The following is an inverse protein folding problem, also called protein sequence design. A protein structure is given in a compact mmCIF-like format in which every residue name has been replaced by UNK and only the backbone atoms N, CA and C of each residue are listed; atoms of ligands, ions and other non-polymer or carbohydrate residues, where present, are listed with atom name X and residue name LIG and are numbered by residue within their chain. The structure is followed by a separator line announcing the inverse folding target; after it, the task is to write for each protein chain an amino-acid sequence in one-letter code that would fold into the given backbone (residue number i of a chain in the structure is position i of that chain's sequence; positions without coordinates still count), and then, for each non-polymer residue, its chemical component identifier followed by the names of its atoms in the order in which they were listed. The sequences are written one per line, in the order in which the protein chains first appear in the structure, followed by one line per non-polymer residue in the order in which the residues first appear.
data_IF_791836144728
#
_entry.id   IF_791836144728
#
_cell.length_a   1.000
_cell.length_b   1.000
_cell.length_c   1.000
_cell.angle_alpha   90.00
_cell.angle_beta   90.00
_cell.angle_gamma   90.00
#
_symmetry.space_group_name_H-M   'P 1'
#
loop_
_entity.id
_entity.type
_entity.pdbx_description
1 polymer ?
#
# COMPACT_ATOMS: atom_id res chain seq x y z
N UNK A 1 9.56 10.37 -12.18
CA UNK A 1 10.25 9.75 -12.06
C UNK A 1 10.05 8.30 -11.99
N UNK A 2 11.30 7.47 -12.31
CA UNK A 2 11.09 6.03 -12.04
C UNK A 2 11.10 5.69 -10.50
N UNK A 3 10.37 5.19 -10.06
CA UNK A 3 10.74 4.70 -8.59
C UNK A 3 11.93 3.50 -8.42
N UNK A 4 12.56 3.68 -7.61
CA UNK A 4 13.84 2.84 -7.42
C UNK A 4 13.15 1.77 -7.01
N UNK A 5 13.91 0.76 -7.53
CA UNK A 5 14.10 -0.56 -7.32
C UNK A 5 13.84 -0.91 -5.62
N UNK A 6 15.02 -0.53 -5.37
CA UNK A 6 15.79 -0.27 -3.95
C UNK A 6 14.59 -0.06 -3.02
N UNK A 7 13.66 1.43 -3.32
CA UNK A 7 13.04 1.80 -2.19
C UNK A 7 11.69 0.95 -2.00
N UNK A 8 11.42 0.36 -3.41
CA UNK A 8 9.73 -0.82 -2.81
C UNK A 8 10.46 -1.74 -2.16
N UNK A 9 11.54 -2.36 -2.98
CA UNK A 9 12.31 -3.55 -1.65
C UNK A 9 12.34 -3.03 -0.23
N UNK A 10 12.53 -1.95 -0.31
CA UNK A 10 12.47 -1.48 1.30
C UNK A 10 11.13 -1.32 1.99
N UNK A 11 10.47 -0.78 1.12
CA UNK A 11 9.11 -0.78 1.70
C UNK A 11 8.14 -2.02 2.41
N UNK A 12 8.27 -3.35 0.97
CA UNK A 12 7.90 -4.73 1.28
C UNK A 12 8.95 -5.19 2.57
N UNK A 13 10.02 -4.92 2.68
CA UNK A 13 10.33 -5.64 3.92
C UNK A 13 10.04 -4.84 4.97
N UNK A 14 9.39 -3.56 4.82
CA UNK A 14 8.88 -2.92 6.10
C UNK A 14 7.84 -3.79 6.22
N UNK A 15 6.76 -4.16 5.43
CA UNK A 15 5.57 -4.51 5.68
C UNK A 15 5.26 -5.63 5.38
N UNK A 16 6.44 -6.91 5.47
CA UNK A 16 6.47 -8.22 5.60
C UNK A 16 6.15 -8.85 6.70
N UNK A 17 5.67 -8.17 8.20
CA UNK A 17 5.26 -8.52 9.26
C UNK A 17 3.55 -8.10 8.87
N UNK A 18 3.15 -7.20 8.08
CA UNK A 18 0.88 -7.38 7.75
C UNK A 18 0.85 -8.97 6.58
N UNK A 19 1.69 -9.67 6.33
CA UNK A 19 1.74 -10.56 5.20
C UNK A 19 1.40 -10.03 3.47
N UNK A 20 2.01 -8.52 3.54
CA UNK A 20 2.00 -8.28 2.64
C UNK A 20 2.96 -8.54 1.59
N UNK A 21 3.46 -9.97 0.90
CA UNK A 21 4.80 -9.88 0.37
C UNK A 21 4.85 -9.68 -1.00
N UNK A 22 3.75 -9.55 -1.85
CA UNK A 22 4.19 -9.17 -3.17
C UNK A 22 3.60 -7.91 -3.80
N UNK A 23 4.77 -7.34 -4.45
CA UNK A 23 4.66 -6.01 -5.26
C UNK A 23 4.75 -6.56 -7.01
N UNK A 24 3.95 -5.63 -7.63
CA UNK A 24 4.08 -5.52 -8.70
C UNK A 24 4.20 -4.37 -9.71
N UNK A 25 5.48 -4.79 -10.76
CA UNK A 25 5.86 -3.51 -11.59
C UNK A 25 4.43 -3.19 -12.65
N UNK A 26 3.76 -2.08 -12.80
CA UNK A 26 2.56 -1.71 -13.59
C UNK A 26 3.11 -0.41 -13.93
N UNK A 27 2.91 0.08 -15.26
CA UNK A 27 2.73 1.32 -16.20
C UNK A 27 4.48 1.92 -15.61
N UNK A 28 5.39 1.63 -15.29
CA UNK A 28 6.43 1.84 -14.67
C UNK A 28 6.72 2.40 -12.50
N UNK A 29 5.53 1.97 -12.18
CA UNK A 29 5.45 1.80 -11.22
C UNK A 29 4.99 1.09 -10.26
N UNK A 30 5.31 0.71 -9.28
CA UNK A 30 4.80 -0.70 -8.56
C UNK A 30 3.36 -0.68 -7.61
N UNK A 31 2.89 -1.59 -7.72
CA UNK A 31 1.64 -1.90 -7.09
C UNK A 31 1.93 -2.87 -5.83
N UNK A 32 1.60 -2.46 -4.37
CA UNK A 32 1.95 -3.41 -3.19
C UNK A 32 0.81 -4.48 -2.93
N UNK A 33 0.64 -5.92 -2.75
CA UNK A 33 -0.24 -6.59 -2.52
C UNK A 33 -0.32 -7.27 -1.64
N UNK A 34 -1.76 -6.90 -0.82
CA UNK A 34 -1.61 -7.95 0.07
C UNK A 34 -3.06 -8.59 0.36
N UNK A 35 -3.14 -10.01 0.19
CA UNK A 35 -4.26 -11.18 0.07
C UNK A 35 -4.48 -11.10 -1.47
N UNK A 36 -4.07 -11.30 -2.32
CA UNK A 36 -4.10 -10.31 -3.67
C UNK A 36 -4.52 -9.71 -3.70
N UNK A 37 -4.92 -8.45 -2.92
CA UNK A 37 -5.54 -7.31 -3.17
C UNK A 37 -4.37 -6.06 -2.89
N UNK A 38 -4.53 -4.82 -4.28
CA UNK A 38 -3.96 -4.12 -3.80
C UNK A 38 -4.44 -2.95 -2.71
N UNK A 39 -3.26 -3.03 -1.79
CA UNK A 39 -3.43 -2.23 -0.66
C UNK A 39 -2.62 -0.51 -0.74
N UNK A 40 -1.72 -0.76 -1.34
CA UNK A 40 -0.85 0.91 -1.65
C UNK A 40 0.36 0.69 -3.20
N UNK A 41 0.18 1.51 -3.77
CA UNK A 41 0.82 2.17 -4.89
C UNK A 41 2.14 3.27 -4.54
N UNK A 42 2.99 2.54 -5.41
CA UNK A 42 5.14 3.34 -4.65
C UNK A 42 5.24 4.39 -6.14
N UNK A 43 4.93 5.23 -6.57
CA UNK A 43 5.40 6.47 -7.22
C UNK A 43 6.20 7.55 -6.60
N UNK A 44 6.96 7.70 -7.60
CA UNK A 44 7.94 8.88 -7.57
C UNK A 44 8.51 8.56 -6.49
N UNK A 45 8.85 7.65 -5.75
CA UNK A 45 9.51 6.85 -4.64
C UNK A 45 8.89 7.73 -3.25
N UNK A 46 7.64 7.51 -3.24
CA UNK A 46 6.43 8.13 -2.31
C UNK A 46 6.05 6.94 -2.03
N UNK A 47 5.11 6.65 -0.87
CA UNK A 47 4.34 5.53 -0.67
C UNK A 47 2.77 5.94 -0.55
N UNK A 48 2.09 5.82 -1.80
CA UNK A 48 0.44 5.40 -1.46
C UNK A 48 -0.50 4.55 -1.39
N UNK A 49 -0.68 4.79 0.10
CA UNK A 49 -2.02 3.67 0.56
C UNK A 49 -3.22 4.15 0.51
N UNK A 50 -3.99 3.34 -0.09
CA UNK A 50 -5.31 3.49 -0.71
C UNK A 50 -6.59 4.41 0.52
N UNK A 51 -7.22 5.39 0.18
CA UNK A 51 -8.06 5.80 1.07
C UNK A 51 -9.06 5.09 2.17
N UNK A 52 -8.56 4.18 3.24
CA UNK A 52 -9.66 3.85 3.64
C UNK A 52 -9.96 4.59 4.97
N UNK A 53 -11.83 4.51 5.36
CA UNK A 53 -12.44 5.11 6.21
C UNK A 53 -11.36 4.28 7.96
N UNK A 54 -11.01 3.11 8.10
CA UNK A 54 -10.56 2.56 9.18
C UNK A 54 -8.90 2.95 9.03
N UNK A 55 -7.83 3.01 7.67
CA UNK A 55 -7.04 3.65 7.85
C UNK A 55 -6.83 5.40 8.16
N UNK A 56 -7.52 5.98 7.48
CA UNK A 56 -7.13 7.24 7.94
C UNK A 56 -7.93 7.44 9.64
N UNK A 57 -8.94 6.25 10.35
CA UNK A 57 -8.85 6.62 11.63
C UNK A 57 -7.46 6.32 12.35
N UNK A 58 -6.46 5.16 11.81
CA UNK A 58 -5.17 5.21 12.39
C UNK A 58 -4.31 5.84 12.10
N UNK A 59 -4.39 6.67 11.05
CA UNK A 59 -3.41 7.32 10.77
C UNK A 59 -3.64 8.88 11.66
N UNK A 60 -5.13 9.20 11.54
CA UNK A 60 -5.36 10.29 12.32
C UNK A 60 -5.54 11.58 10.94
N UNK A 61 -4.06 11.93 11.18
CA UNK A 61 -4.30 13.44 10.22
C UNK A 61 -3.52 13.15 8.84
N UNK A 62 -4.12 11.86 8.19
CA UNK A 62 -3.48 11.53 6.93
C UNK A 62 -3.38 12.69 5.77
N UNK A 63 -2.21 12.87 5.07
CA UNK A 63 -2.47 13.51 3.87
C UNK A 63 -2.32 12.93 2.71
N UNK A 64 -3.50 13.91 2.20
CA UNK A 64 -4.02 12.97 0.66
C UNK A 64 -3.60 13.19 0.06
N UNK A 65 -2.45 12.87 -1.41
CA UNK A 65 -1.91 13.23 -2.52
C UNK A 65 -2.96 12.33 -3.32
N UNK A 66 -2.95 12.74 -4.59
CA UNK A 66 -2.88 11.99 -5.85
C UNK A 66 -1.31 11.01 -6.15
N UNK A 67 -1.69 9.81 -6.64
CA UNK A 67 -0.13 9.01 -6.87
C UNK A 67 0.35 9.55 -8.20
N UNK A 68 -0.43 9.95 -8.74
CA UNK A 68 -0.35 10.65 -10.59
C UNK A 68 -1.16 11.69 -10.80
N UNK A 69 -0.55 12.40 -11.97
CA UNK A 69 -1.58 13.41 -12.24
C UNK A 69 -3.35 13.09 -12.99
N UNK A 70 -4.40 13.31 -12.37
CA UNK A 70 -5.46 12.88 -12.70
C UNK A 70 -6.20 11.16 -11.81
N UNK A 71 -5.20 10.88 -10.67
CA UNK A 71 -5.20 9.97 -10.05
C UNK A 71 -6.34 10.20 -9.12
N UNK A 72 -6.82 9.15 -8.32
CA UNK A 72 -7.41 9.45 -7.15
C UNK A 72 -6.73 9.91 -6.21
N UNK A 73 -6.92 10.60 -5.26
CA UNK A 73 -6.07 11.18 -3.99
C UNK A 73 -6.49 9.81 -2.74
N UNK A 74 -5.02 9.59 -2.63
CA UNK A 74 -4.63 8.33 -1.78
C UNK A 74 -3.75 8.86 -0.63
N UNK A 75 -3.75 8.28 0.67
CA UNK A 75 -3.09 8.91 1.66
C UNK A 75 -0.90 8.65 1.48
N UNK A 76 -0.61 9.37 1.57
CA UNK A 76 0.74 9.34 1.09
C UNK A 76 1.32 9.73 2.27
N UNK A 77 1.71 8.42 2.63
CA UNK A 77 2.94 7.92 3.32
C UNK A 77 4.63 8.13 3.34
N UNK A 78 5.19 9.33 4.42
CA UNK A 78 6.55 10.10 3.70
C UNK A 78 7.06 9.82 5.50
N UNK A 79 6.61 9.73 6.60
CA UNK A 79 7.55 10.69 7.99
C UNK A 79 7.70 8.77 8.49
N UNK A 80 6.66 8.20 7.93
CA UNK A 80 6.23 6.92 9.02
C UNK A 80 6.45 5.88 8.10
N UNK A 81 7.79 5.68 7.06
CA UNK A 81 7.60 4.49 6.64
C UNK A 81 9.17 3.82 7.06
N UNK A 82 9.65 4.10 8.33
CA UNK A 82 11.02 3.67 8.88
C UNK A 82 10.17 2.55 9.69
N UNK A 83 9.21 3.18 10.33
CA UNK A 83 8.52 2.07 11.54
C UNK A 83 7.46 1.01 10.95
N UNK A 84 8.16 -0.54 10.84
CA UNK A 84 7.87 -1.50 10.37
C UNK A 84 6.28 -2.14 11.00
N UNK A 85 6.55 -1.89 12.14
CA UNK A 85 4.96 -1.94 13.05
C UNK A 85 4.10 -1.34 13.06
N UNK A 86 3.97 0.22 12.51
CA UNK A 86 3.42 1.15 12.11
C UNK A 86 2.77 0.69 10.74
N UNK A 87 3.69 0.68 10.01
CA UNK A 87 3.53 0.39 8.67
C UNK A 87 2.61 -1.17 8.54
N UNK A 88 3.49 -2.14 9.31
CA UNK A 88 2.53 -3.09 8.59
C UNK A 88 0.74 -3.13 9.58
N UNK A 89 0.74 -2.56 10.47
CA UNK A 89 -0.36 -2.27 10.77
C UNK A 89 -1.09 -1.55 10.04
N UNK A 90 -0.78 -0.56 9.75
CA UNK A 90 -1.93 0.23 8.78
C UNK A 90 -1.99 -0.61 6.84
N UNK A 91 -1.30 -1.52 7.17
CA UNK A 91 -1.70 -2.14 5.48
C UNK A 91 -2.42 -3.22 5.81
N UNK A 92 -2.51 -3.89 6.83
CA UNK A 92 -3.01 -5.00 7.62
C UNK A 92 -5.00 -4.08 7.91
N UNK A 93 -4.38 -2.94 8.38
CA UNK A 93 -5.94 -2.45 8.52
C UNK A 93 -6.63 -2.09 7.25
N UNK A 94 -5.97 -1.47 6.36
CA UNK A 94 -6.10 -1.18 4.87
C UNK A 94 -6.57 -2.29 4.17
N UNK A 95 -6.00 -3.95 3.93
CA UNK A 95 -6.29 -4.81 3.75
C UNK A 95 -7.73 -4.95 4.16
N UNK A 96 -7.98 -5.05 5.33
CA UNK A 96 -9.02 -5.48 6.23
C UNK A 96 -10.48 -4.91 5.86
N UNK A 97 -10.33 -3.23 6.02
CA UNK A 97 -11.04 -2.25 5.35
C UNK A 97 -11.66 -2.60 3.89
N UNK A 98 -11.08 -3.38 3.40
CA UNK A 98 -11.05 -3.33 1.96
C UNK A 98 -11.68 -4.67 1.38
N UNK A 99 -12.83 -4.71 0.53
CA UNK A 99 -14.11 -5.52 0.08
C UNK A 99 -12.42 -7.14 -0.48
N UNK A 100 -12.85 -8.17 0.91
CA UNK A 100 -12.37 -9.40 -0.27
C UNK A 100 -12.59 -9.67 -1.10
N UNK A 101 -11.83 -10.08 -2.21
CA UNK A 101 -11.77 -10.59 -3.23
C UNK A 101 -12.63 -11.94 -3.07
N UNK A 102 -13.48 -11.87 -4.07
CA UNK A 102 -14.91 -13.31 -3.71
C UNK A 102 -13.63 -14.82 -3.78
N UNK A 103 -13.99 -15.33 -2.61
CA UNK A 103 -12.99 -16.91 -2.85
C UNK A 103 -13.12 -17.28 -3.89
N UNK A 104 -11.87 -17.22 -4.68
CA UNK A 104 -11.77 -18.10 -5.45
C UNK A 104 -12.05 -19.29 -5.11
N UNK A 105 -13.24 -19.99 -5.85
CA UNK A 105 -13.84 -21.75 -5.71
C UNK A 105 -12.73 -22.18 -5.76
N UNK A 106 -12.05 -23.06 -4.92
CA UNK A 106 -10.77 -24.39 -5.23
C UNK A 106 -11.53 -25.03 -6.03
N UNK A 107 -11.48 -24.77 -7.31
CA UNK A 107 -11.37 -25.97 -8.59
C UNK A 107 -10.92 -27.24 -7.87
N UNK A 108 -11.82 -28.17 -7.74
CA UNK A 108 -11.55 -29.65 -7.23
C UNK A 108 -11.66 -30.79 -8.54
#
# INVERSE_FOLDING_TARGET
MASDQSFVTFIVDQIEGAGARSYRKMFGEYAIYSDSKIVALVCDNQLFVKPTDAGRAFIGAAVKAPAYPGAKPSFLIEDQLDDKEWLSQLIRITADALPTPKPKKKKK
#
